data_IF_140276628990
#
_entry.id   IF_140276628990
#
_cell.length_a   1.000
_cell.length_b   1.000
_cell.length_c   1.000
_cell.angle_alpha   90.00
_cell.angle_beta   90.00
_cell.angle_gamma   90.00
#
_symmetry.space_group_name_H-M   'P 1'
#
loop_
_entity.id
_entity.type
_entity.pdbx_description
1 polymer ?
#
# COMPACT_ATOMS: atom_id res chain seq x y z
N UNK A 1 -5.34 9.30 57.84
CA UNK A 1 -6.21 8.37 56.76
C UNK A 1 -5.87 8.86 55.32
N UNK A 2 -5.13 8.56 54.95
CA UNK A 2 -4.62 8.18 53.23
C UNK A 2 -5.75 7.77 52.72
N UNK A 3 -6.11 8.47 51.29
CA UNK A 3 -7.04 7.63 50.44
C UNK A 3 -6.51 6.27 49.61
N UNK A 4 -6.65 5.39 49.56
CA UNK A 4 -6.51 4.25 48.75
C UNK A 4 -6.07 4.33 47.01
N UNK A 5 -4.87 4.65 46.75
CA UNK A 5 -4.57 4.40 45.49
C UNK A 5 -4.88 2.96 45.22
N UNK A 6 -6.18 3.59 44.16
CA UNK A 6 -6.66 3.01 42.85
C UNK A 6 -5.36 2.08 42.47
N UNK A 7 -5.33 0.76 42.40
CA UNK A 7 -3.94 0.10 40.81
C UNK A 7 -5.02 -0.09 40.21
N UNK A 8 -4.59 0.99 39.12
CA UNK A 8 -5.16 1.00 37.72
C UNK A 8 -4.26 -0.20 37.29
N UNK A 9 -5.05 -0.95 36.69
CA UNK A 9 -4.54 -2.45 35.71
C UNK A 9 -3.04 -1.59 34.90
N UNK A 10 -1.70 -2.08 35.14
CA UNK A 10 -0.99 -1.86 34.25
C UNK A 10 -1.18 -2.17 32.72
N UNK A 11 -1.20 -1.50 31.77
CA UNK A 11 -1.53 -1.92 30.28
C UNK A 11 -0.15 -2.52 30.15
N UNK A 12 -1.10 -3.86 30.06
CA UNK A 12 0.07 -5.26 29.46
C UNK A 12 -0.32 -6.14 29.47
N UNK A 13 -0.22 -6.92 27.64
CA UNK A 13 -0.48 -8.11 27.51
C UNK A 13 -1.29 -8.56 26.34
N UNK A 14 -2.10 -7.88 25.88
CA UNK A 14 -2.22 -8.80 24.40
C UNK A 14 -1.23 -8.61 23.84
N UNK A 15 -0.80 -10.11 23.03
CA UNK A 15 -0.04 -10.18 22.02
C UNK A 15 -0.86 -9.89 20.73
N UNK A 16 -0.72 -8.91 19.85
CA UNK A 16 -1.75 -8.63 19.07
C UNK A 16 -1.71 -9.91 18.23
N UNK A 17 -3.44 -10.29 17.86
CA UNK A 17 -3.86 -11.39 17.34
C UNK A 17 -3.57 -11.67 15.95
N UNK A 18 -2.86 -10.46 15.05
CA UNK A 18 -2.12 -10.28 13.86
C UNK A 18 -0.93 -11.23 14.32
N UNK A 19 0.28 -11.41 15.12
CA UNK A 19 1.50 -11.82 15.16
C UNK A 19 1.11 -13.73 14.87
N UNK A 20 0.24 -14.32 15.98
CA UNK A 20 -0.50 -15.35 15.39
C UNK A 20 -1.02 -15.82 14.57
N UNK A 21 -1.75 -14.60 13.98
CA UNK A 21 -2.34 -15.37 12.73
C UNK A 21 -0.93 -15.02 11.50
N UNK A 22 -0.15 -14.71 11.69
CA UNK A 22 0.72 -14.81 10.97
C UNK A 22 1.80 -15.80 10.92
N UNK A 23 1.80 -16.24 12.07
CA UNK A 23 2.51 -17.69 12.40
C UNK A 23 2.13 -18.88 11.93
N UNK A 24 0.42 -18.56 12.01
CA UNK A 24 -0.60 -19.98 11.31
C UNK A 24 -0.28 -19.69 9.60
N UNK A 25 -0.32 -18.20 8.98
CA UNK A 25 0.00 -18.27 7.58
C UNK A 25 1.51 -18.77 6.95
N UNK A 26 2.14 -18.52 8.26
CA UNK A 26 3.44 -18.93 7.74
C UNK A 26 3.66 -20.58 8.03
N UNK A 27 2.62 -21.29 8.84
CA UNK A 27 3.18 -23.13 8.86
C UNK A 27 2.32 -23.65 7.92
N UNK A 28 1.03 -23.11 7.49
CA UNK A 28 0.69 -23.30 6.37
C UNK A 28 1.23 -23.58 5.13
N UNK A 29 2.26 -22.22 4.65
CA UNK A 29 2.81 -21.93 3.52
C UNK A 29 3.67 -23.18 3.92
N UNK A 30 4.65 -23.60 4.63
CA UNK A 30 5.56 -24.56 5.08
C UNK A 30 5.41 -25.92 5.03
N UNK A 31 3.88 -25.72 5.54
CA UNK A 31 3.18 -27.90 4.98
C UNK A 31 3.12 -27.48 3.51
N UNK A 32 2.54 -26.47 2.72
CA UNK A 32 1.86 -26.31 0.84
C UNK A 32 3.59 -26.39 0.33
N UNK A 33 4.56 -25.72 0.64
CA UNK A 33 6.08 -25.89 0.29
C UNK A 33 6.67 -27.36 -0.05
N UNK A 34 6.46 -27.80 1.56
CA UNK A 34 7.10 -29.18 1.53
C UNK A 34 6.05 -30.35 0.71
N UNK A 35 4.62 -30.55 0.39
CA UNK A 35 4.35 -30.96 0.26
C UNK A 35 4.40 -30.90 -1.53
N UNK A 36 4.73 -29.50 -2.36
CA UNK A 36 4.83 -29.62 -3.45
C UNK A 36 6.16 -29.99 -3.62
N UNK A 37 7.03 -29.66 -2.96
CA UNK A 37 8.73 -29.96 -3.14
C UNK A 37 8.55 -31.65 -3.34
N UNK A 38 7.74 -32.09 -2.17
CA UNK A 38 7.97 -33.90 -2.84
C UNK A 38 7.53 -34.37 -3.63
N UNK A 39 6.41 -33.70 -3.73
CA UNK A 39 5.43 -34.07 -5.39
C UNK A 39 6.14 -33.84 -6.59
N UNK A 40 7.60 -33.00 -6.82
CA UNK A 40 8.06 -32.60 -7.54
C UNK A 40 9.45 -33.57 -7.54
N UNK A 41 9.83 -34.27 -6.66
CA UNK A 41 11.05 -35.24 -6.40
C UNK A 41 10.90 -36.54 -7.30
N UNK A 42 9.83 -36.78 -7.71
CA UNK A 42 9.38 -37.72 -8.79
C UNK A 42 9.26 -37.08 -9.99
N UNK A 43 9.91 -36.10 -10.58
CA UNK A 43 9.66 -35.33 -12.00
C UNK A 43 11.46 -34.75 -12.17
N UNK A 44 11.12 -35.17 -13.73
CA UNK A 44 12.62 -34.71 -14.05
C UNK A 44 12.52 -33.37 -14.31
N UNK A 45 13.83 -32.41 -13.88
CA UNK A 45 14.07 -31.50 -13.98
C UNK A 45 13.90 -30.01 -15.18
N UNK A 46 13.85 -31.13 -16.37
CA UNK A 46 13.62 -30.71 -17.46
C UNK A 46 12.06 -30.43 -17.67
N UNK A 47 11.74 -31.13 -16.77
CA UNK A 47 9.83 -31.03 -17.04
C UNK A 47 9.03 -30.59 -16.01
N UNK A 48 9.64 -30.11 -14.76
CA UNK A 48 8.75 -29.46 -13.47
C UNK A 48 8.81 -27.72 -14.08
N UNK A 49 7.81 -27.46 -15.18
CA UNK A 49 7.16 -26.03 -15.22
C UNK A 49 7.51 -25.35 -14.14
N UNK A 50 8.21 -24.64 -12.99
CA UNK A 50 8.06 -24.15 -12.08
C UNK A 50 9.18 -24.25 -11.14
N UNK A 51 10.43 -24.93 -11.21
CA UNK A 51 11.52 -25.17 -10.33
C UNK A 51 12.01 -23.68 -9.91
N UNK A 52 12.41 -22.69 -10.67
CA UNK A 52 12.78 -21.48 -10.45
C UNK A 52 11.77 -20.72 -9.29
N UNK A 53 9.94 -21.24 -9.15
CA UNK A 53 9.21 -20.76 -8.02
C UNK A 53 9.45 -21.65 -6.57
N UNK A 54 9.88 -22.85 -7.12
CA UNK A 54 9.89 -23.64 -5.62
C UNK A 54 10.90 -22.77 -4.80
N UNK A 55 12.30 -22.10 -5.67
CA UNK A 55 13.66 -21.73 -4.76
C UNK A 55 12.92 -20.40 -4.62
N UNK A 56 12.20 -19.84 -5.50
CA UNK A 56 11.73 -18.25 -4.96
C UNK A 56 10.54 -18.37 -3.72
N UNK A 57 9.68 -19.83 -3.55
CA UNK A 57 9.00 -19.67 -2.22
C UNK A 57 9.82 -20.30 -1.16
N UNK A 58 10.79 -21.11 -1.36
CA UNK A 58 11.79 -21.32 -0.55
C UNK A 58 12.65 -20.43 0.29
N UNK A 59 12.82 -19.27 -0.25
CA UNK A 59 13.13 -17.88 -0.17
C UNK A 59 12.39 -16.76 0.86
N UNK A 60 11.38 -17.17 0.21
CA UNK A 60 10.02 -16.61 1.18
C UNK A 60 9.72 -17.08 2.43
N UNK A 61 9.88 -18.49 2.53
CA UNK A 61 9.49 -18.82 3.83
C UNK A 61 10.77 -18.33 4.68
N UNK A 62 12.24 -18.49 4.52
CA UNK A 62 13.27 -17.90 4.78
C UNK A 62 13.38 -16.22 5.54
N UNK A 63 12.80 -15.81 4.63
CA UNK A 63 12.42 -14.25 4.89
C UNK A 63 11.20 -14.35 5.49
N UNK A 64 10.30 -14.48 5.47
CA UNK A 64 9.29 -14.80 6.33
C UNK A 64 9.31 -15.28 7.90
N UNK A 65 10.17 -16.10 8.03
CA UNK A 65 10.80 -16.40 9.31
C UNK A 65 11.67 -15.50 10.13
N UNK A 66 12.63 -14.85 9.28
CA UNK A 66 13.38 -13.45 9.62
C UNK A 66 13.06 -12.55 10.30
N UNK A 67 11.59 -12.35 9.72
CA UNK A 67 11.03 -10.94 9.96
C UNK A 67 10.21 -11.69 11.44
N UNK A 68 9.25 -12.60 11.20
CA UNK A 68 8.70 -12.97 12.72
C UNK A 68 9.83 -13.00 13.73
N UNK A 69 10.50 -14.04 13.64
CA UNK A 69 11.74 -14.48 14.65
C UNK A 69 12.52 -12.84 15.37
N UNK A 70 12.54 -11.48 14.19
CA UNK A 70 13.18 -11.06 14.81
C UNK A 70 12.42 -10.08 15.96
N UNK A 71 13.34 -9.76 17.52
CA UNK A 71 12.65 -9.02 18.25
C UNK A 71 13.68 -7.98 18.55
N UNK A 72 12.85 -6.71 17.97
CA UNK A 72 13.72 -5.12 18.47
C UNK A 72 13.97 -4.83 19.64
N UNK A 73 15.30 -4.24 19.22
CA UNK A 73 16.17 -3.92 20.85
C UNK A 73 17.44 -5.37 21.23
N UNK A 74 16.85 -6.19 20.21
CA UNK A 74 17.96 -7.10 20.08
C UNK A 74 19.04 -7.44 19.50
N UNK A 75 20.24 -6.83 20.14
CA UNK A 75 21.38 -6.69 19.57
C UNK A 75 22.07 -7.53 18.41
N UNK A 76 21.62 -8.89 18.42
CA UNK A 76 21.58 -10.04 17.65
C UNK A 76 20.91 -10.24 16.31
N UNK A 77 19.47 -10.15 16.89
CA UNK A 77 18.36 -10.24 15.54
C UNK A 77 18.70 -8.92 14.96
N UNK A 78 18.99 -7.72 15.32
CA UNK A 78 19.19 -6.00 14.73
C UNK A 78 20.14 -5.98 14.05
N UNK A 79 21.29 -6.60 14.03
CA UNK A 79 22.53 -6.72 13.40
C UNK A 79 22.59 -7.74 12.30
N UNK A 80 21.70 -9.12 12.62
CA UNK A 80 21.35 -9.82 11.24
C UNK A 80 20.65 -8.96 10.62
N UNK A 81 19.11 -8.25 10.74
CA UNK A 81 18.61 -7.58 10.06
C UNK A 81 19.23 -6.74 9.14
N UNK A 82 20.18 -6.39 9.71
CA UNK A 82 20.73 -4.95 8.94
C UNK A 82 21.66 -5.67 7.60
N UNK A 83 22.34 -6.93 8.44
CA UNK A 83 22.94 -7.70 7.08
C UNK A 83 21.99 -8.13 5.72
N UNK A 84 21.16 -8.73 6.08
CA UNK A 84 20.04 -9.05 5.42
C UNK A 84 19.18 -8.67 4.73
N UNK A 85 19.01 -6.70 4.70
CA UNK A 85 18.41 -5.68 4.71
C UNK A 85 17.99 -6.02 2.97
N UNK A 86 19.37 -5.62 2.74
CA UNK A 86 19.83 -5.37 1.05
C UNK A 86 19.26 -6.95 0.69
N UNK A 87 19.07 -7.92 0.68
CA UNK A 87 18.63 -9.24 0.27
C UNK A 87 17.00 -9.36 0.16
N UNK A 88 16.76 -9.02 1.54
CA UNK A 88 15.34 -8.62 1.80
C UNK A 88 14.47 -8.28 0.61
N UNK A 89 14.95 -7.00 0.60
CA UNK A 89 14.97 -5.63 -0.39
C UNK A 89 14.56 -6.35 -1.89
N UNK A 90 15.82 -6.60 -2.10
CA UNK A 90 16.38 -7.26 -3.65
C UNK A 90 14.89 -8.31 -3.86
N UNK A 91 14.63 -9.01 -2.85
CA UNK A 91 13.67 -10.40 -3.33
C UNK A 91 12.56 -9.75 -3.49
N UNK A 92 12.14 -8.93 -2.29
CA UNK A 92 10.79 -8.37 -2.61
C UNK A 92 10.56 -7.07 -3.81
N UNK A 93 11.67 -6.72 -4.46
CA UNK A 93 11.46 -5.94 -5.71
C UNK A 93 11.63 -6.90 -6.72
N UNK A 94 11.76 -7.94 -6.94
CA UNK A 94 12.51 -8.44 -8.14
C UNK A 94 11.70 -10.00 -8.07
N UNK A 95 11.79 -10.41 -7.04
CA UNK A 95 10.89 -12.34 -7.26
C UNK A 95 10.01 -11.79 -6.52
N UNK A 96 8.82 -11.76 -5.51
CA UNK A 96 7.52 -11.59 -4.55
C UNK A 96 6.60 -11.79 -5.98
N UNK A 97 6.61 -11.12 -6.76
CA UNK A 97 5.78 -10.43 -7.63
C UNK A 97 5.29 -11.87 -8.72
N UNK A 98 6.32 -12.62 -8.58
CA UNK A 98 6.26 -13.53 -9.89
C UNK A 98 5.72 -15.16 -8.70
N UNK A 99 5.29 -14.69 -7.68
CA UNK A 99 4.30 -15.61 -6.73
C UNK A 99 2.71 -15.57 -6.61
N UNK A 100 2.48 -14.48 -6.81
CA UNK A 100 1.56 -13.91 -7.36
C UNK A 100 1.00 -14.56 -8.54
N UNK A 101 1.80 -14.74 -9.60
CA UNK A 101 1.47 -15.52 -11.04
C UNK A 101 0.91 -16.94 -10.72
N UNK A 102 1.55 -17.68 -10.04
CA UNK A 102 0.91 -18.83 -9.24
C UNK A 102 -0.27 -19.00 -9.19
N UNK A 103 -1.05 -20.03 -9.70
CA UNK A 103 -2.28 -20.63 -9.24
C UNK A 103 -2.41 -20.80 -8.04
N UNK A 104 -2.16 -20.40 -7.49
CA UNK A 104 -2.09 -20.99 -5.17
C UNK A 104 -3.27 -20.58 -5.26
N UNK A 105 -4.34 -21.27 -5.56
CA UNK A 105 -5.97 -21.35 -5.05
C UNK A 105 -5.94 -22.20 -3.51
N UNK A 106 -4.63 -22.65 -3.10
CA UNK A 106 -4.46 -23.09 -1.62
C UNK A 106 -3.70 -22.24 -0.73
N UNK A 107 -3.30 -21.13 -1.15
CA UNK A 107 -2.51 -20.38 -0.68
C UNK A 107 -3.01 -18.51 -0.24
N UNK A 108 -3.65 -17.89 -1.60
CA UNK A 108 -4.76 -17.02 -1.45
C UNK A 108 -6.21 -17.51 -1.36
N UNK A 109 -6.87 -16.99 -0.18
CA UNK A 109 -8.28 -17.70 -0.23
C UNK A 109 -9.05 -16.60 -1.11
N UNK A 110 -9.94 -16.99 -1.69
CA UNK A 110 -11.03 -16.08 -2.51
C UNK A 110 -11.90 -15.63 -0.95
N UNK A 111 -11.17 -13.70 -1.52
CA UNK A 111 -12.00 -13.14 -0.42
C UNK A 111 -13.24 -13.43 0.66
N UNK A 112 -12.64 -13.16 1.54
CA UNK A 112 -14.04 -13.21 2.75
C UNK A 112 -13.86 -11.56 2.80
N UNK A 113 -14.85 -10.27 3.27
CA UNK A 113 -14.71 -8.96 3.40
C UNK A 113 -14.57 -8.30 4.29
N UNK A 114 -13.59 -8.78 5.17
CA UNK A 114 -13.40 -8.66 6.39
C UNK A 114 -11.67 -8.28 6.95
N UNK A 115 -10.81 -8.98 6.79
CA UNK A 115 -9.13 -8.90 6.64
C UNK A 115 -8.20 -8.66 5.79
N UNK A 116 -7.51 -8.10 5.26
CA UNK A 116 -6.37 -8.28 4.67
C UNK A 116 -5.46 -9.04 4.92
N UNK A 117 -4.97 -9.33 6.41
CA UNK A 117 -4.01 -10.30 6.84
C UNK A 117 -4.35 -11.98 6.28
N UNK A 118 -5.43 -12.37 6.12
CA UNK A 118 -5.96 -13.55 6.06
C UNK A 118 -6.32 -13.93 4.59
N UNK A 119 -5.86 -12.83 3.99
CA UNK A 119 -6.14 -12.99 2.51
C UNK A 119 -5.07 -13.79 1.39
N UNK A 120 -3.74 -13.01 2.43
CA UNK A 120 -2.33 -13.36 1.34
C UNK A 120 -1.59 -13.12 2.55
N UNK A 121 -0.48 -14.24 2.75
CA UNK A 121 0.17 -14.06 3.58
C UNK A 121 1.48 -12.96 3.23
N UNK A 122 1.98 -12.50 2.44
CA UNK A 122 3.14 -11.43 2.18
C UNK A 122 2.57 -10.34 2.31
N UNK A 123 1.06 -9.89 2.05
CA UNK A 123 0.19 -8.65 2.69
C UNK A 123 0.55 -8.57 4.19
N UNK A 124 -0.40 -9.89 4.46
CA UNK A 124 -0.22 -10.02 6.18
C UNK A 124 1.46 -9.79 6.95
N UNK A 125 2.74 -10.08 6.20
CA UNK A 125 4.01 -9.88 6.91
C UNK A 125 3.92 -8.42 6.31
N UNK A 126 3.35 -7.74 5.12
CA UNK A 126 3.93 -6.67 5.41
C UNK A 126 3.14 -5.64 5.91
N UNK A 127 1.46 -5.63 6.54
CA UNK A 127 0.89 -5.25 6.85
C UNK A 127 1.67 -4.89 9.17
N UNK A 128 1.92 -6.60 9.30
CA UNK A 128 3.32 -6.57 10.31
C UNK A 128 4.08 -5.59 10.39
N UNK A 129 4.75 -5.26 9.29
CA UNK A 129 6.09 -5.07 9.60
C UNK A 129 5.75 -3.52 9.72
N UNK A 130 4.76 -3.11 8.94
CA UNK A 130 3.86 -1.77 9.61
C UNK A 130 3.58 -1.24 11.05
N UNK A 131 2.65 -2.02 11.01
CA UNK A 131 1.93 -2.00 12.57
C UNK A 131 2.53 -2.36 13.80
N UNK A 132 3.80 -3.58 13.74
CA UNK A 132 4.39 -3.61 14.81
C UNK A 132 5.92 -3.87 14.75
N UNK A 133 6.56 -3.98 13.73
CA UNK A 133 8.14 -3.56 14.02
C UNK A 133 8.50 -2.04 13.66
N UNK A 134 7.52 -1.22 12.42
CA UNK A 134 8.28 -0.04 12.56
C UNK A 134 7.38 0.65 13.93
N UNK A 135 6.33 0.39 14.39
CA UNK A 135 6.17 1.42 15.65
C UNK A 135 6.77 0.92 16.70
N UNK A 136 7.41 -0.37 16.96
CA UNK A 136 8.48 -0.98 18.03
C UNK A 136 9.76 -0.12 17.79
N UNK A 137 10.34 0.17 16.88
CA UNK A 137 11.45 1.07 16.64
C UNK A 137 11.25 2.76 16.90
N UNK A 138 10.35 2.88 17.44
CA UNK A 138 9.84 4.89 17.51
C UNK A 138 8.79 4.52 18.75
N UNK A 139 8.46 3.74 19.39
CA UNK A 139 7.47 3.72 20.49
C UNK A 139 9.19 4.45 21.10
N UNK A 140 8.71 5.34 22.48
CA UNK A 140 9.39 6.29 23.29
C UNK A 140 9.56 4.83 24.29
N UNK A 141 11.38 4.37 24.39
CA UNK A 141 11.88 3.33 25.50
C UNK A 141 11.59 3.86 26.83
N UNK A 142 11.31 3.18 27.73
CA UNK A 142 11.28 3.90 29.06
C UNK A 142 12.95 3.58 29.59
N UNK A 143 12.49 5.24 30.27
CA UNK A 143 13.88 5.85 31.11
C UNK A 143 14.99 5.06 31.26
N UNK A 144 15.36 4.52 31.06
CA UNK A 144 16.42 3.87 30.72
C UNK A 144 17.94 4.37 29.81
N UNK A 145 18.91 5.73 30.22
CA UNK A 145 19.75 5.99 29.46
C UNK A 145 20.55 4.86 28.03
N UNK A 146 20.34 5.53 26.88
CA UNK A 146 21.24 5.18 26.10
C UNK A 146 20.86 6.03 24.77
N UNK A 147 21.97 6.73 24.05
CA UNK A 147 21.90 7.47 22.94
C UNK A 147 21.92 6.44 21.68
N UNK A 148 22.99 5.19 22.24
CA UNK A 148 23.34 3.94 20.97
C UNK A 148 22.15 3.67 20.67
N UNK A 149 21.32 2.97 21.50
CA UNK A 149 19.95 2.37 21.69
C UNK A 149 19.16 3.37 20.62
N UNK A 150 18.99 4.45 20.38
CA UNK A 150 18.18 5.32 19.87
C UNK A 150 18.56 5.47 18.54
N UNK A 151 20.15 5.26 18.23
CA UNK A 151 20.59 5.64 16.87
C UNK A 151 20.42 4.09 16.24
N UNK A 152 20.81 3.28 17.43
CA UNK A 152 19.83 1.66 16.18
C UNK A 152 19.04 1.19 15.84
N UNK A 153 17.99 1.90 16.96
CA UNK A 153 16.85 1.85 16.45
C UNK A 153 16.10 2.72 15.57
N UNK A 154 17.03 3.49 15.11
CA UNK A 154 16.69 4.33 13.79
C UNK A 154 16.74 4.02 12.78
N UNK A 155 18.18 3.21 12.78
CA UNK A 155 19.10 2.35 11.43
C UNK A 155 18.07 0.65 11.27
N UNK A 156 17.65 0.30 12.55
CA UNK A 156 16.76 -0.32 12.09
C UNK A 156 15.30 -0.29 11.88
N UNK A 157 14.55 1.20 12.01
CA UNK A 157 13.32 1.40 11.17
C UNK A 157 13.38 1.86 9.75
N UNK A 158 14.84 2.32 9.95
CA UNK A 158 15.02 2.23 8.26
C UNK A 158 15.39 0.84 7.00
N UNK A 159 15.54 0.18 8.14
CA UNK A 159 15.68 -1.38 7.59
C UNK A 159 14.05 -1.73 6.94
N UNK A 160 13.18 -1.49 7.89
CA UNK A 160 11.83 -1.90 8.12
C UNK A 160 10.76 -0.93 6.55
N UNK A 161 11.30 0.09 6.46
CA UNK A 161 10.71 0.99 5.90
C UNK A 161 11.69 1.00 3.99
N UNK A 162 12.72 0.37 4.11
CA UNK A 162 13.46 0.06 2.65
C UNK A 162 12.48 -1.45 2.44
N UNK A 163 12.38 -2.46 3.21
CA UNK A 163 11.65 -3.48 2.91
C UNK A 163 9.86 -3.16 2.36
N UNK A 164 9.62 -2.32 2.70
CA UNK A 164 8.25 -1.55 2.62
C UNK A 164 8.12 -0.91 1.59
N UNK A 165 8.97 -0.15 1.33
CA UNK A 165 9.28 0.53 -0.44
C UNK A 165 9.87 -0.32 -0.78
N UNK A 166 10.74 -1.66 -1.26
CA UNK A 166 10.92 -2.57 -2.56
C UNK A 166 9.76 -3.00 -2.07
N UNK A 167 8.94 -3.90 -1.51
CA UNK A 167 7.38 -4.32 -1.64
C UNK A 167 6.42 -3.57 -3.01
N UNK A 168 6.52 -2.08 -2.59
CA UNK A 168 6.00 -1.46 -3.54
C UNK A 168 6.68 -1.55 -4.67
N UNK A 169 8.02 -1.13 -5.04
CA UNK A 169 8.97 -0.97 -6.19
C UNK A 169 8.30 -2.32 -6.98
N UNK A 170 8.52 -3.41 -6.35
CA UNK A 170 8.06 -4.51 -6.84
C UNK A 170 6.85 -4.95 -7.55
N UNK A 171 5.97 -4.28 -7.09
CA UNK A 171 4.28 -4.12 -7.36
C UNK A 171 4.18 -3.62 -9.20
N UNK A 172 4.78 -2.22 -8.82
CA UNK A 172 5.13 -1.33 -10.06
C UNK A 172 5.88 -1.91 -11.06
N UNK A 173 7.22 -1.98 -10.86
CA UNK A 173 8.39 -3.52 -11.83
C UNK A 173 7.47 -4.16 -12.65
N UNK A 174 6.70 -5.13 -11.64
CA UNK A 174 5.55 -6.49 -12.38
C UNK A 174 5.08 -5.42 -13.12
N UNK A 175 4.00 -4.59 -13.01
CA UNK A 175 2.85 -4.02 -13.73
C UNK A 175 3.74 -3.66 -15.04
N UNK A 176 4.52 -2.82 -14.79
CA UNK A 176 5.26 -2.26 -16.36
C UNK A 176 5.64 -3.10 -17.08
N UNK A 177 6.30 -3.70 -16.23
CA UNK A 177 6.55 -5.25 -17.40
C UNK A 177 5.66 -6.44 -18.07
N UNK A 178 4.68 -6.49 -17.19
CA UNK A 178 4.07 -7.52 -17.48
C UNK A 178 3.13 -7.10 -19.03
N UNK A 179 2.89 -8.13 -19.95
CA UNK A 179 2.38 -8.10 -21.45
C UNK A 179 1.38 -7.98 -20.80
N UNK A 180 0.29 -7.13 -21.40
CA UNK A 180 -0.77 -6.41 -20.96
C UNK A 180 -2.14 -8.22 -21.21
N UNK A 181 -2.92 -8.60 -20.85
CA UNK A 181 -3.45 -9.79 -20.99
C UNK A 181 -4.13 -10.47 -19.44
N UNK A 182 -4.87 -11.42 -19.87
CA UNK A 182 -5.74 -11.83 -18.97
C UNK A 182 -5.59 -12.31 -17.70
N UNK A 183 -3.85 -12.98 -17.73
CA UNK A 183 -3.36 -13.02 -16.34
C UNK A 183 -2.55 -11.62 -15.38
N UNK A 184 -2.59 -10.91 -16.38
CA UNK A 184 -2.16 -9.30 -15.48
C UNK A 184 -3.80 -8.62 -14.84
N UNK A 185 -4.63 -8.69 -15.92
CA UNK A 185 -5.86 -8.12 -15.09
C UNK A 185 -6.36 -9.27 -13.79
N UNK A 186 -6.14 -10.43 -13.63
CA UNK A 186 -6.40 -11.60 -12.64
C UNK A 186 -5.36 -11.01 -11.56
N UNK A 187 -4.56 -10.68 -11.60
CA UNK A 187 -2.81 -9.97 -10.78
C UNK A 187 -3.68 -9.25 -9.88
N UNK A 188 -3.76 -7.93 -11.14
CA UNK A 188 -4.31 -6.67 -10.78
C UNK A 188 -5.75 -6.48 -10.17
N UNK A 189 -6.66 -7.18 -9.85
CA UNK A 189 -7.89 -7.60 -9.13
C UNK A 189 -7.73 -8.10 -7.88
N UNK A 190 -6.23 -9.26 -7.86
CA UNK A 190 -6.01 -10.19 -6.75
C UNK A 190 -5.28 -9.16 -5.72
N UNK A 191 -4.29 -8.11 -6.08
CA UNK A 191 -3.69 -7.25 -5.47
C UNK A 191 -4.18 -6.68 -4.84
N UNK A 192 -4.96 -6.08 -6.18
CA UNK A 192 -5.66 -4.45 -5.70
C UNK A 192 -6.73 -4.77 -4.71
N UNK A 193 -7.40 -5.69 -4.77
CA UNK A 193 -8.36 -5.89 -3.72
C UNK A 193 -7.96 -5.77 -1.72
N UNK A 194 -6.46 -6.16 -1.48
CA UNK A 194 -6.03 -6.67 -0.34
C UNK A 194 -4.73 -5.10 -0.33
N UNK A 195 -4.42 -4.89 -1.79
CA UNK A 195 -3.04 -3.53 -1.61
C UNK A 195 -4.16 -2.16 -0.99
N UNK A 196 -5.69 -1.85 -1.75
CA UNK A 196 -5.80 -0.71 -1.28
C UNK A 196 -5.94 -0.45 -0.15
N UNK A 197 -6.40 -1.36 0.64
CA UNK A 197 -6.96 -1.33 1.89
C UNK A 197 -5.55 -1.12 2.70
N UNK A 198 -4.41 -1.76 2.24
CA UNK A 198 -3.39 -1.02 3.31
C UNK A 198 -2.41 -0.16 2.66
N UNK A 199 -2.18 0.25 1.53
CA UNK A 199 -2.14 1.22 1.04
C UNK A 199 -3.00 2.81 1.91
N UNK A 200 -4.63 2.34 2.20
CA UNK A 200 -5.54 3.42 2.69
C UNK A 200 -4.99 3.57 4.26
N UNK A 201 -4.46 2.35 4.64
CA UNK A 201 -3.92 2.18 6.23
C UNK A 201 -2.76 3.50 6.49
N UNK A 202 -1.98 3.19 5.31
CA UNK A 202 -0.73 3.53 5.45
C UNK A 202 -0.36 5.05 4.82
N UNK A 203 -1.56 5.47 4.35
CA UNK A 203 -1.56 6.68 3.63
C UNK A 203 -2.43 7.67 4.11
N UNK A 204 -3.31 7.19 5.31
CA UNK A 204 -3.45 8.00 6.63
C UNK A 204 -5.23 7.99 6.82
N UNK A 205 -5.66 7.03 6.93
CA UNK A 205 -6.92 7.44 7.38
C UNK A 205 -7.32 6.08 8.46
N UNK A 206 -6.98 5.73 9.57
CA UNK A 206 -7.44 5.02 10.86
C UNK A 206 -6.75 6.01 12.00
N UNK A 207 -7.46 5.51 13.30
CA UNK A 207 -7.09 6.63 14.69
C UNK A 207 -5.77 5.74 15.52
N UNK A 208 -5.17 5.53 14.95
CA UNK A 208 -4.11 6.16 15.96
C UNK A 208 -4.24 7.01 16.59
N UNK A 209 -3.89 6.78 17.94
CA UNK A 209 -3.66 8.12 19.08
C UNK A 209 -2.02 8.82 18.51
N UNK A 210 -1.56 8.15 17.70
CA UNK A 210 -0.18 8.89 17.72
C UNK A 210 -0.32 8.61 15.64
N UNK A 211 -0.48 10.00 15.10
CA UNK A 211 -0.56 9.78 13.69
C UNK A 211 0.96 9.70 13.02
N UNK A 212 1.16 8.49 12.71
CA UNK A 212 2.57 8.34 12.90
C UNK A 212 3.53 8.52 11.26
N UNK A 213 4.34 9.25 10.62
CA UNK A 213 4.45 9.51 9.38
C UNK A 213 6.00 8.20 9.35
N UNK A 214 5.92 8.01 8.03
CA UNK A 214 6.10 6.96 7.09
C UNK A 214 7.26 7.99 6.86
N UNK A 215 8.42 7.34 6.05
CA UNK A 215 9.19 8.76 4.96
C UNK A 215 8.52 8.63 3.91
N UNK A 216 8.97 9.98 3.08
CA UNK A 216 8.27 10.33 1.80
C UNK A 216 8.69 9.52 0.86
N UNK A 217 9.82 8.32 1.13
CA UNK A 217 10.56 7.61 0.34
C UNK A 217 9.28 6.04 0.11
N UNK A 218 9.15 5.72 1.30
CA UNK A 218 8.13 4.82 1.23
C UNK A 218 6.76 4.96 0.52
N UNK A 219 6.04 5.82 1.40
CA UNK A 219 4.53 6.65 0.45
C UNK A 219 4.67 6.22 -0.86
N UNK A 220 5.57 7.17 -1.36
CA UNK A 220 5.54 7.37 -2.94
C UNK A 220 6.00 6.14 -3.32
N UNK A 221 6.57 5.16 -3.20
CA UNK A 221 6.85 3.53 -3.48
C UNK A 221 5.83 2.80 -3.26
N UNK A 222 4.92 2.99 -2.49
CA UNK A 222 3.20 2.55 -2.02
C UNK A 222 2.36 3.17 -3.23
N UNK A 223 2.38 4.73 -2.85
CA UNK A 223 1.55 5.15 -4.20
C UNK A 223 1.68 5.13 -5.31
N UNK A 224 3.42 4.89 -5.86
CA UNK A 224 3.46 4.55 -7.61
C UNK A 224 3.18 3.25 -7.39
N UNK A 225 3.04 1.78 -6.85
CA UNK A 225 2.22 1.09 -7.11
C UNK A 225 0.71 0.92 -7.19
N UNK A 226 0.47 1.58 -5.77
CA UNK A 226 -1.19 1.61 -6.27
C UNK A 226 -1.40 2.18 -7.80
N UNK A 227 -0.93 3.60 -8.05
CA UNK A 227 -1.05 3.83 -9.39
C UNK A 227 -0.81 2.91 -10.80
N UNK A 228 0.35 2.09 -10.28
CA UNK A 228 0.28 1.39 -11.59
C UNK A 228 -0.41 -0.38 -11.71
N UNK A 229 -1.16 -0.46 -10.87
CA UNK A 229 -2.20 -1.29 -10.60
C UNK A 229 -3.60 -0.68 -11.17
N UNK A 230 -3.88 0.52 -10.50
CA UNK A 230 -5.23 1.31 -11.13
C UNK A 230 -5.05 1.03 -13.38
N UNK A 231 -3.93 1.46 -13.49
CA UNK A 231 -3.53 1.14 -14.98
C UNK A 231 -4.80 0.01 -15.51
N UNK A 232 -5.63 0.62 -16.14
CA UNK A 232 -6.36 -0.36 -17.04
C UNK A 232 -6.94 -1.75 -16.22
N UNK A 233 -7.36 -1.46 -15.16
CA UNK A 233 -8.43 -2.70 -14.66
C UNK A 233 -9.41 -1.82 -13.95
N UNK A 234 -11.01 -1.57 -14.79
CA UNK A 234 -11.86 -1.10 -13.90
C UNK A 234 -12.34 -1.43 -12.68
N UNK A 235 -12.01 -2.55 -11.90
CA UNK A 235 -12.39 -3.08 -10.68
C UNK A 235 -11.63 -2.41 -9.52
N UNK A 236 -10.54 -2.24 -9.81
CA UNK A 236 -8.90 -1.55 -9.19
C UNK A 236 -10.12 0.39 -9.01
N UNK A 237 -10.50 0.85 -10.07
CA UNK A 237 -10.77 2.41 -10.09
C UNK A 237 -12.25 2.58 -9.23
N UNK A 238 -13.12 1.14 -9.33
CA UNK A 238 -13.84 1.12 -7.97
C UNK A 238 -13.38 1.36 -6.28
N UNK A 239 -12.51 0.33 -6.30
CA UNK A 239 -11.92 0.10 -4.93
C UNK A 239 -11.10 1.30 -4.45
N UNK A 240 -10.64 2.15 -5.61
CA UNK A 240 -10.06 3.57 -5.33
C UNK A 240 -11.77 4.62 -5.06
N UNK A 241 -12.68 4.40 -5.94
CA UNK A 241 -14.07 5.60 -5.46
C UNK A 241 -14.33 4.89 -4.21
N UNK A 242 -14.29 3.96 -3.50
CA UNK A 242 -14.24 3.54 -2.24
C UNK A 242 -14.18 4.13 -1.13
N UNK A 243 -14.89 4.94 -0.40
CA UNK A 243 -14.54 5.98 0.41
C UNK A 243 -14.37 5.21 1.61
N UNK A 244 -14.68 4.17 1.78
CA UNK A 244 -14.62 2.86 3.13
C UNK A 244 -12.81 2.09 3.29
N UNK A 245 -11.70 2.24 1.71
CA UNK A 245 -11.09 1.72 1.38
C UNK A 245 -10.35 2.91 1.46
N UNK A 246 -10.51 3.20 0.07
CA UNK A 246 -8.98 4.39 0.09
C UNK A 246 -9.57 5.63 -0.45
N UNK A 247 -10.85 5.80 -1.13
CA UNK A 247 -11.37 7.16 -1.29
C UNK A 247 -10.94 8.41 -1.49
N UNK A 248 -12.08 9.36 -1.99
CA UNK A 248 -11.37 10.56 -2.06
C UNK A 248 -10.71 11.63 -1.05
N UNK A 249 -11.13 11.29 0.37
CA UNK A 249 -10.70 11.64 1.10
C UNK A 249 -8.98 11.75 0.98
N UNK A 250 -8.85 10.22 1.39
CA UNK A 250 -7.39 9.80 1.44
C UNK A 250 -6.32 10.87 0.34
N UNK A 251 -6.96 10.68 -1.01
CA UNK A 251 -6.44 11.49 -2.04
C UNK A 251 -6.73 13.00 -1.83
N UNK A 252 -7.25 13.71 -1.30
CA UNK A 252 -7.57 14.76 -1.08
C UNK A 252 -6.85 15.32 -0.19
N UNK A 253 -6.16 14.38 1.18
CA UNK A 253 -4.88 14.67 2.30
C UNK A 253 -4.08 14.99 1.37
N UNK A 254 -3.62 13.88 0.70
CA UNK A 254 -2.27 14.11 0.20
C UNK A 254 -1.99 15.40 -0.99
N UNK A 255 -3.23 15.40 -1.88
CA UNK A 255 -2.68 16.70 -2.67
C UNK A 255 -2.86 17.92 -1.87
N UNK A 256 -3.54 18.12 -0.84
CA UNK A 256 -3.49 19.25 0.20
C UNK A 256 -2.69 18.96 1.19
N UNK A 257 -1.94 18.20 1.86
CA UNK A 257 -0.52 18.52 2.43
C UNK A 257 0.73 18.74 1.30
N UNK A 258 1.28 17.97 0.33
CA UNK A 258 2.15 18.34 -1.00
C UNK A 258 2.98 18.68 -0.12
N UNK A 259 3.50 18.28 1.19
CA UNK A 259 4.96 18.38 1.17
C UNK A 259 6.26 17.64 0.72
N UNK A 260 5.39 16.78 -0.96
CA UNK A 260 6.20 16.05 -0.98
C UNK A 260 5.78 16.37 -2.63
N UNK A 261 6.18 16.85 -3.70
CA UNK A 261 5.75 17.27 -4.99
C UNK A 261 4.95 16.15 -5.88
N UNK A 262 6.26 14.88 -5.28
CA UNK A 262 6.03 14.09 -6.11
C UNK A 262 5.18 13.31 -6.07
N UNK A 263 4.80 12.89 -4.57
CA UNK A 263 3.67 12.33 -3.90
C UNK A 263 2.43 12.69 -3.87
N UNK A 264 1.93 14.11 -4.28
CA UNK A 264 0.84 15.03 -4.48
C UNK A 264 0.29 15.24 -5.50
N UNK A 265 1.83 15.00 -6.81
CA UNK A 265 1.30 14.57 -8.08
C UNK A 265 0.67 13.58 -8.61
N UNK A 266 1.27 12.23 -8.13
CA UNK A 266 0.81 10.81 -8.36
C UNK A 266 -0.45 10.65 -7.59
N UNK A 267 -1.12 11.43 -6.53
CA UNK A 267 -2.11 11.81 -5.99
C UNK A 267 -3.28 12.19 -6.81
N UNK A 268 -2.51 13.52 -7.30
CA UNK A 268 -3.53 14.19 -8.36
C UNK A 268 -3.65 13.74 -9.94
N UNK A 269 -3.00 12.75 -10.54
CA UNK A 269 -3.27 11.94 -11.94
C UNK A 269 -4.36 10.22 -11.64
N UNK A 270 -3.97 9.83 -10.09
CA UNK A 270 -4.90 8.81 -9.75
C UNK A 270 -5.73 9.68 -9.64
N UNK A 271 -6.41 10.49 -9.18
CA UNK A 271 -7.93 10.82 -8.75
C UNK A 271 -8.32 11.47 -10.16
N UNK A 272 -7.57 11.87 -10.84
CA UNK A 272 -8.01 12.18 -12.42
C UNK A 272 -8.65 10.99 -12.94
N UNK A 273 -7.78 9.80 -13.40
CA UNK A 273 -7.41 8.65 -14.16
C UNK A 273 -8.58 7.68 -13.58
N UNK A 274 -9.11 7.95 -12.36
CA UNK A 274 -10.13 6.97 -11.31
C UNK A 274 -11.40 8.22 -11.35
N UNK A 275 -11.49 9.18 -12.07
CA UNK A 275 -12.43 10.05 -12.05
C UNK A 275 -13.50 9.74 -13.04
N UNK A 276 -15.04 9.88 -12.40
CA UNK A 276 -15.74 9.08 -13.39
C UNK A 276 -15.91 9.71 -15.26
N UNK A 277 -15.80 8.46 -16.24
CA UNK A 277 -15.65 8.83 -17.62
C UNK A 277 -16.67 10.44 -18.37
N UNK A 278 -15.66 11.37 -18.95
CA UNK A 278 -16.45 12.42 -19.62
C UNK A 278 -17.31 11.88 -20.48
N UNK A 279 -17.45 10.85 -21.16
CA UNK A 279 -17.82 10.06 -22.00
C UNK A 279 -17.44 8.49 -21.88
N UNK A 280 -19.08 8.22 -21.95
CA UNK A 280 -19.31 6.37 -22.12
C UNK A 280 -18.60 5.87 -22.92
N UNK A 281 -17.87 5.02 -22.92
CA UNK A 281 -16.92 3.85 -23.95
C UNK A 281 -18.08 3.79 -25.26
N UNK A 282 -17.04 3.30 -26.66
CA UNK A 282 -17.71 3.14 -27.86
C UNK A 282 -18.75 1.96 -27.76
N UNK A 283 -19.81 1.80 -27.92
CA UNK A 283 -21.14 1.66 -27.55
C UNK A 283 -21.98 1.82 -27.67
N UNK A 284 -22.38 3.12 -27.18
CA UNK A 284 -23.48 3.65 -27.29
C UNK A 284 -23.68 4.62 -28.58
N UNK A 285 -24.33 5.03 -29.55
CA UNK A 285 -24.48 4.60 -30.98
C UNK A 285 -23.95 6.66 -30.92
N UNK A 286 -23.21 7.01 -31.98
CA UNK A 286 -22.31 8.45 -32.34
C UNK A 286 -23.84 9.38 -32.21
N UNK A 287 -23.74 10.15 -31.29
CA UNK A 287 -24.67 11.16 -31.25
C UNK A 287 -25.30 11.57 -29.83
N UNK A 288 -25.18 10.42 -28.47
CA UNK A 288 -26.27 10.63 -27.37
C UNK A 288 -25.11 11.17 -26.31
N UNK A 289 -25.39 12.62 -25.96
CA UNK A 289 -25.01 13.36 -25.09
C UNK A 289 -24.39 12.21 -23.77
N UNK A 290 -23.33 12.46 -22.88
CA UNK A 290 -22.90 11.57 -22.24
C UNK A 290 -24.73 11.56 -21.14
N UNK A 291 -25.54 10.55 -20.40
CA UNK A 291 -26.34 10.85 -19.40
C UNK A 291 -25.72 12.08 -18.42
N UNK A 292 -26.71 12.93 -18.04
CA UNK A 292 -26.44 14.03 -16.96
C UNK A 292 -25.87 13.45 -15.29
N UNK A 293 -26.03 12.23 -15.58
CA UNK A 293 -25.32 11.60 -14.00
C UNK A 293 -24.33 11.58 -14.55
N UNK A 294 -23.41 10.91 -15.65
CA UNK A 294 -22.04 11.02 -15.06
C UNK A 294 -21.20 12.12 -15.32
N UNK A 295 -21.95 13.34 -15.89
CA UNK A 295 -21.12 14.81 -15.73
C UNK A 295 -21.25 15.16 -13.78
N UNK A 296 -22.39 15.09 -13.38
CA UNK A 296 -22.74 15.04 -12.12
C UNK A 296 -22.15 14.26 -11.13
N UNK A 297 -21.47 12.98 -11.62
CA UNK A 297 -20.80 11.98 -10.50
C UNK A 297 -19.23 12.51 -10.61
N UNK A 298 -18.97 13.01 -12.02
CA UNK A 298 -17.89 13.58 -11.82
C UNK A 298 -17.29 14.89 -11.47
N UNK A 299 -18.12 15.46 -11.06
CA UNK A 299 -18.05 16.68 -10.60
C UNK A 299 -18.50 16.30 -9.38
N UNK A 300 -19.59 15.88 -8.77
CA UNK A 300 -18.86 14.98 -7.62
C UNK A 300 -18.22 14.32 -6.69
N UNK A 301 -17.47 13.82 -7.38
CA UNK A 301 -16.13 13.20 -7.47
C UNK A 301 -14.84 14.12 -7.25
N UNK A 302 -14.96 15.20 -7.77
CA UNK A 302 -13.62 16.63 -7.72
C UNK A 302 -14.44 17.52 -6.59
N UNK A 303 -15.61 17.15 -6.05
CA UNK A 303 -15.85 18.28 -5.10
C UNK A 303 -15.52 17.58 -3.90
N UNK A 304 -15.13 15.89 -4.02
CA UNK A 304 -14.51 15.12 -2.84
C UNK A 304 -13.15 15.60 -2.85
N UNK A 305 -12.57 15.36 -3.59
CA UNK A 305 -11.11 15.84 -3.85
C UNK A 305 -10.85 16.79 -3.73
N UNK A 306 -11.01 17.74 -3.93
CA UNK A 306 -11.12 19.23 -3.43
C UNK A 306 -12.16 19.86 -2.10
N UNK A 307 -12.33 19.32 -1.22
CA UNK A 307 -13.19 20.13 -0.42
C UNK A 307 -12.80 21.08 0.02
N UNK A 308 -14.20 22.33 -0.14
CA UNK A 308 -14.17 23.71 0.60
C UNK A 308 -13.37 23.56 1.82
N UNK A 309 -14.09 22.75 2.79
CA UNK A 309 -12.79 22.84 4.15
C UNK A 309 -11.37 23.52 3.91
N UNK A 310 -11.14 22.44 3.14
CA UNK A 310 -9.64 22.34 2.83
C UNK A 310 -9.24 23.14 2.27
N UNK A 311 -9.73 23.32 0.92
CA UNK A 311 -9.34 24.07 -0.14
C UNK A 311 -9.82 25.23 -0.57
N UNK A 312 -10.70 25.78 0.37
CA UNK A 312 -11.28 27.42 0.20
C UNK A 312 -12.32 26.83 -0.90
N UNK A 313 -13.55 27.85 -0.74
CA UNK A 313 -14.63 27.73 -1.78
C UNK A 313 -14.10 28.14 -2.78
N UNK A 314 -13.44 29.39 -3.25
CA UNK A 314 -12.88 29.63 -4.38
C UNK A 314 -12.24 29.23 -5.55
N UNK A 315 -11.08 28.33 -4.58
CA UNK A 315 -10.57 27.75 -5.85
C UNK A 315 -10.70 26.12 -5.51
N UNK A 316 -11.59 25.90 -5.18
CA UNK A 316 -12.52 24.52 -5.32
C UNK A 316 -13.57 24.67 -6.57
N UNK A 317 -14.05 25.89 -6.68
CA UNK A 317 -15.01 26.22 -7.81
C UNK A 317 -14.18 26.28 -8.58
N UNK A 318 -12.98 26.53 -8.96
CA UNK A 318 -12.03 26.90 -10.08
C UNK A 318 -11.92 25.49 -10.51
N UNK A 319 -11.25 24.59 -9.63
CA UNK A 319 -10.41 23.14 -9.78
C UNK A 319 -11.49 22.44 -10.43
N UNK A 320 -12.59 22.25 -9.91
CA UNK A 320 -13.40 21.22 -9.95
C UNK A 320 -14.16 21.67 -11.06
N UNK A 321 -14.28 23.23 -11.47
CA UNK A 321 -14.90 23.85 -12.89
C UNK A 321 -13.77 23.26 -14.23
N UNK A 322 -12.55 23.39 -13.70
CA UNK A 322 -11.45 22.92 -14.68
C UNK A 322 -11.44 20.89 -15.18
N UNK A 323 -11.02 20.91 -13.94
CA UNK A 323 -10.83 18.98 -13.72
C UNK A 323 -12.49 18.54 -14.12
N UNK A 324 -13.63 18.78 -14.34
CA UNK A 324 -14.87 17.89 -14.65
C UNK A 324 -14.91 18.52 -16.56
N UNK A 325 -14.49 19.45 -16.54
CA UNK A 325 -14.02 19.33 -18.43
C UNK A 325 -12.90 18.85 -19.43
N UNK A 326 -11.96 18.77 -18.51
CA UNK A 326 -10.52 18.42 -18.73
C UNK A 326 -10.83 17.01 -19.87
N UNK A 327 -10.36 16.82 -21.07
CA UNK A 327 -9.84 15.92 -21.50
C UNK A 327 -8.83 14.96 -20.92
N UNK A 328 -8.42 13.46 -21.23
CA UNK A 328 -7.02 13.21 -20.80
C UNK A 328 -6.05 13.88 -21.51
N UNK A 329 -5.50 14.13 -22.45
CA UNK A 329 -4.69 14.79 -23.28
C UNK A 329 -4.57 16.30 -22.60
N UNK A 330 -5.44 16.78 -22.74
CA UNK A 330 -5.32 18.53 -22.09
C UNK A 330 -5.05 18.71 -20.43
N UNK A 331 -5.58 17.44 -19.28
CA UNK A 331 -4.85 17.13 -18.02
C UNK A 331 -3.19 17.02 -18.32
N UNK A 332 -2.83 16.02 -19.12
CA UNK A 332 -1.31 15.98 -18.96
C UNK A 332 -0.62 16.64 -19.58
N UNK A 333 -0.99 17.92 -20.65
CA UNK A 333 -0.54 18.88 -20.81
C UNK A 333 -0.69 20.01 -19.76
N UNK A 334 -1.57 19.97 -19.13
CA UNK A 334 -1.49 21.36 -18.45
C UNK A 334 -1.70 20.78 -17.34
N UNK A 335 -1.28 19.34 -16.57
CA UNK A 335 -0.72 18.80 -15.51
C UNK A 335 0.70 19.85 -14.19
N UNK A 336 1.62 20.70 -15.10
CA UNK A 336 2.23 21.59 -14.53
C UNK A 336 1.56 22.77 -13.73
N UNK A 337 0.60 23.25 -14.54
CA UNK A 337 -0.55 24.67 -14.72
C UNK A 337 -0.98 24.35 -13.11
N UNK A 338 -1.91 23.24 -13.44
CA UNK A 338 -3.19 22.57 -12.23
C UNK A 338 -1.83 22.72 -11.06
N UNK A 339 -0.89 21.89 -10.87
CA UNK A 339 0.08 21.89 -10.03
C UNK A 339 0.47 23.32 -9.10
N UNK A 340 1.19 23.97 -9.79
CA UNK A 340 1.36 25.33 -9.73
C UNK A 340 0.32 26.19 -9.02
N UNK A 341 -1.11 26.57 -9.39
CA UNK A 341 -2.39 26.44 -8.46
C UNK A 341 -2.17 26.27 -7.69
N UNK A 342 -2.05 24.73 -7.12
CA UNK A 342 -2.56 24.56 -5.85
C UNK A 342 -1.61 24.73 -5.09
N UNK A 343 0.38 24.84 -5.10
CA UNK A 343 1.01 25.69 -4.42
C UNK A 343 0.64 27.00 -4.24
N UNK A 344 0.09 27.75 -5.04
CA UNK A 344 -0.08 29.59 -4.91
C UNK A 344 -0.93 28.82 -3.95
N UNK A 345 -2.11 28.58 -3.86
CA UNK A 345 -3.69 28.48 -2.94
C UNK A 345 -2.87 28.38 -1.51
N UNK A 346 -1.88 27.10 -1.30
CA UNK A 346 -1.60 27.15 -0.17
C UNK A 346 -0.68 28.33 0.59
N UNK A 347 0.06 28.79 -0.43
CA UNK A 347 0.50 30.56 0.24
C UNK A 347 -0.32 31.56 0.76
N UNK A 348 -1.74 31.45 -0.14
CA UNK A 348 -2.66 32.82 -0.13
C UNK A 348 -3.67 32.10 1.19
N UNK A 349 -3.00 30.97 1.85
CA UNK A 349 -3.82 30.76 3.04
C UNK A 349 -2.80 31.27 4.54
N UNK A 350 -1.71 31.46 3.77
CA UNK A 350 -0.75 31.44 4.82
C UNK A 350 -0.32 33.12 5.18
N UNK A 351 -1.01 33.87 4.56
CA UNK A 351 -1.36 34.90 4.61
C UNK A 351 -2.17 35.61 4.84
#
# INVERSE_FOLDING_TARGET
MAPRKKKTPAANDQPPASLELLKESYQALQEFHQTVTEKAQGVSPNRFAGANNLSIFQQLLEYFKTIIDHQTGNQKDDARLVKECSRLCDFFRHQVASLYALPLKNIFAPIKPAFPVTSSPILGLMSYIYEAKLERCRAPFSLVRETRFKDDSEHIGQCWERILAAFGEGIRIFMNNAQHGTKTSQFQILVGNVFYPFLAHVAGFQNSTNPHRLSEYVKRSLLDAGEALSGGSAENKELIRDPTIFGPAILSHIIFNHSDFITANTALQLAFVVAPPLKMGKGLPKGVKAPIDTKTARRNWFIQIFPAEKFGKPFQEEMVSQLVSMSSKQFWVGLGDIQDKIFQNDHSRLV
#
